data_IF_185377337516
#
_entry.id   IF_185377337516
#
_cell.length_a   1.000
_cell.length_b   1.000
_cell.length_c   1.000
_cell.angle_alpha   90.00
_cell.angle_beta   90.00
_cell.angle_gamma   90.00
#
_symmetry.space_group_name_H-M   'P 1'
#
loop_
_entity.id
_entity.type
_entity.pdbx_description
1 polymer ?
#
# COMPACT_ATOMS: atom_id res chain seq x y z
N UNK A 1 -0.99 40.31 0.24
CA UNK A 1 -2.33 41.01 -0.88
C UNK A 1 -3.29 41.66 0.35
N UNK A 2 -3.96 42.80 0.08
CA UNK A 2 -4.86 43.60 1.57
C UNK A 2 -5.98 42.71 1.47
N UNK A 3 -6.22 41.55 1.54
CA UNK A 3 -7.40 40.52 1.81
C UNK A 3 -7.27 40.68 3.35
N UNK A 4 -6.89 41.04 3.82
CA UNK A 4 -7.02 40.76 5.50
C UNK A 4 -7.78 41.69 6.22
N UNK A 5 -8.39 43.08 5.41
CA UNK A 5 -9.34 44.01 5.55
C UNK A 5 -10.66 43.71 5.35
N UNK A 6 -10.59 42.38 4.38
CA UNK A 6 -12.13 41.98 3.78
C UNK A 6 -13.46 40.98 4.61
N UNK A 7 -12.89 41.53 5.85
CA UNK A 7 -14.14 40.25 6.81
C UNK A 7 -15.26 40.18 6.52
N UNK A 8 -15.89 40.93 5.79
CA UNK A 8 -17.34 40.48 5.02
C UNK A 8 -17.34 39.47 4.01
N UNK A 9 -16.09 39.25 3.33
CA UNK A 9 -16.03 38.48 2.23
C UNK A 9 -16.24 36.95 1.62
N UNK A 10 -17.37 36.61 1.30
CA UNK A 10 -18.03 35.62 1.11
C UNK A 10 -17.86 34.68 -0.34
N UNK A 11 -17.71 35.33 -1.27
CA UNK A 11 -17.15 34.71 -2.68
C UNK A 11 -15.53 35.37 -3.26
N UNK A 12 -14.97 34.48 -3.10
CA UNK A 12 -13.59 34.69 -4.11
C UNK A 12 -13.11 33.96 -5.41
N UNK A 13 -13.46 34.87 -6.64
CA UNK A 13 -12.71 34.35 -7.84
C UNK A 13 -11.35 34.93 -7.73
N UNK A 14 -10.66 34.17 -7.89
CA UNK A 14 -9.00 34.29 -8.79
C UNK A 14 -8.48 32.57 -9.94
N UNK A 15 -9.64 32.48 -10.55
CA UNK A 15 -9.34 31.47 -11.47
C UNK A 15 -8.74 32.48 -12.66
N UNK A 16 -7.85 31.52 -13.27
CA UNK A 16 -7.53 31.78 -14.87
C UNK A 16 -7.05 32.51 -14.64
N UNK A 17 -5.47 32.54 -13.50
CA UNK A 17 -4.47 33.94 -13.26
C UNK A 17 -3.55 33.17 -13.81
N UNK A 18 -1.89 33.50 -13.03
CA UNK A 18 -0.74 33.04 -12.78
C UNK A 18 0.07 33.20 -11.61
N UNK A 19 -1.38 32.62 -10.81
CA UNK A 19 -0.84 32.81 -9.28
C UNK A 19 -0.32 31.43 -9.06
N UNK A 20 1.52 31.39 -8.73
CA UNK A 20 1.84 30.09 -8.71
C UNK A 20 2.17 30.03 -7.01
N UNK A 21 1.72 31.22 -5.84
CA UNK A 21 1.54 31.27 -4.39
C UNK A 21 0.91 31.92 -3.93
N UNK A 22 0.44 31.54 -3.05
CA UNK A 22 -0.41 32.53 -2.13
C UNK A 22 0.14 32.65 -0.49
N UNK A 23 0.26 33.85 0.15
CA UNK A 23 1.24 33.93 1.49
C UNK A 23 0.09 33.28 2.27
N UNK A 24 0.54 32.47 3.11
CA UNK A 24 -0.22 31.53 4.18
C UNK A 24 -0.82 32.03 5.24
N UNK A 25 -1.21 33.28 5.66
CA UNK A 25 -1.90 34.27 6.48
C UNK A 25 -2.78 35.42 5.73
N UNK A 26 -2.60 34.93 3.86
CA UNK A 26 -4.38 35.92 3.40
C UNK A 26 -5.42 35.88 3.70
N UNK A 27 -5.92 34.62 4.03
CA UNK A 27 -7.08 34.60 4.52
C UNK A 27 -7.67 34.80 5.93
N UNK A 28 -6.66 34.67 6.47
CA UNK A 28 -6.51 34.94 8.24
C UNK A 28 -8.10 35.58 8.75
N UNK A 29 -8.29 36.62 8.44
CA UNK A 29 -9.75 37.48 8.20
C UNK A 29 -10.65 37.72 7.85
N UNK A 30 -10.35 36.67 6.67
CA UNK A 30 -11.89 36.26 6.12
C UNK A 30 -12.49 34.50 6.16
N UNK A 31 -12.87 35.11 7.41
CA UNK A 31 -13.48 33.99 7.94
C UNK A 31 -14.80 33.35 7.09
N UNK A 32 -15.30 34.96 6.97
CA UNK A 32 -16.74 34.58 6.53
C UNK A 32 -16.61 34.24 4.99
N UNK A 33 -15.78 33.14 4.35
CA UNK A 33 -15.55 33.15 2.86
C UNK A 33 -16.22 31.59 2.94
N UNK A 34 -16.96 31.21 2.49
CA UNK A 34 -17.74 30.51 1.83
C UNK A 34 -17.15 29.63 0.54
N UNK A 35 -16.48 30.24 -0.43
CA UNK A 35 -16.68 30.18 -2.02
C UNK A 35 -15.72 30.33 -2.43
N UNK A 36 -14.27 29.77 -3.09
CA UNK A 36 -13.19 29.90 -3.40
C UNK A 36 -12.41 29.06 -4.51
N UNK A 37 -12.45 29.98 -5.32
CA UNK A 37 -12.21 29.70 -6.99
C UNK A 37 -11.11 30.48 -7.34
N UNK A 38 -9.88 28.72 -7.68
CA UNK A 38 -8.48 29.57 -7.81
C UNK A 38 -8.14 28.75 -8.87
N UNK A 39 -8.90 28.07 -9.86
CA UNK A 39 -8.59 27.27 -11.34
C UNK A 39 -7.92 27.59 -12.25
N UNK A 40 -6.77 27.08 -12.91
CA UNK A 40 -6.33 27.22 -13.66
C UNK A 40 -5.08 29.01 -13.50
N UNK A 41 -4.42 28.12 -12.63
CA UNK A 41 -3.02 29.02 -12.02
C UNK A 41 -1.88 28.15 -12.06
N UNK A 42 -1.10 28.44 -11.19
CA UNK A 42 -0.11 27.61 -10.76
C UNK A 42 0.92 27.17 -9.90
N UNK A 43 -0.61 26.89 -8.53
CA UNK A 43 -0.05 27.32 -7.29
C UNK A 43 0.54 25.71 -7.12
N UNK A 44 1.62 25.60 -6.54
CA UNK A 44 2.56 24.50 -5.50
C UNK A 44 2.34 24.73 -4.65
N UNK A 45 2.12 23.59 -3.44
CA UNK A 45 2.13 23.78 -2.19
C UNK A 45 2.93 22.78 -1.65
N UNK A 46 4.22 23.71 -1.63
CA UNK A 46 5.53 22.85 -1.64
C UNK A 46 5.79 21.74 0.07
N UNK A 47 5.08 22.08 1.22
CA UNK A 47 5.27 21.88 2.22
C UNK A 47 4.18 20.42 2.81
N UNK A 48 3.65 19.32 1.92
CA UNK A 48 3.02 18.60 2.49
C UNK A 48 3.52 17.17 2.44
N UNK A 49 5.12 17.26 1.82
CA UNK A 49 5.70 15.82 2.00
C UNK A 49 6.78 15.71 3.16
N UNK A 50 7.04 16.39 3.72
CA UNK A 50 8.33 16.49 4.93
C UNK A 50 7.97 15.91 5.92
N UNK A 51 7.85 14.60 6.32
CA UNK A 51 7.93 14.58 7.66
C UNK A 51 9.22 14.71 8.05
N UNK A 52 9.05 15.11 9.78
CA UNK A 52 10.35 15.93 10.07
C UNK A 52 11.54 14.69 9.63
N UNK A 53 12.29 15.34 8.65
CA UNK A 53 13.48 14.90 8.80
C UNK A 53 14.10 14.44 9.61
N UNK A 54 15.00 13.20 10.22
CA UNK A 54 15.39 12.54 11.48
C UNK A 54 16.64 13.83 11.66
N UNK A 55 16.34 14.05 13.04
CA UNK A 55 17.42 15.41 13.56
C UNK A 55 19.20 14.93 12.75
N UNK A 56 19.75 15.83 12.73
CA UNK A 56 21.17 15.32 12.08
C UNK A 56 21.64 14.33 13.25
N UNK A 57 22.45 13.39 13.31
CA UNK A 57 22.93 12.24 13.98
C UNK A 57 24.61 13.24 14.10
N UNK A 58 24.21 13.96 15.20
CA UNK A 58 25.59 14.31 15.86
C UNK A 58 25.65 13.44 17.02
N UNK A 59 26.73 12.41 16.89
CA UNK A 59 26.77 11.68 17.60
C UNK A 59 27.50 12.46 19.55
N UNK A 60 26.77 12.04 19.98
CA UNK A 60 27.39 12.70 21.30
C UNK A 60 27.05 11.92 22.38
N UNK A 61 27.49 11.06 23.09
CA UNK A 61 26.87 10.41 23.69
C UNK A 61 26.67 10.69 25.57
N UNK A 62 25.54 11.12 25.65
CA UNK A 62 24.99 11.57 26.97
C UNK A 62 23.81 10.70 27.93
N UNK A 63 23.80 10.18 28.44
CA UNK A 63 22.73 9.75 29.82
C UNK A 63 21.72 9.87 29.68
N UNK A 64 20.64 8.40 29.79
CA UNK A 64 19.12 8.21 29.75
C UNK A 64 18.66 9.00 31.36
N UNK A 65 17.91 10.47 31.17
CA UNK A 65 17.45 10.73 32.25
C UNK A 65 15.48 10.79 31.70
N UNK A 66 14.46 10.60 32.21
CA UNK A 66 13.23 10.54 32.21
C UNK A 66 12.66 11.91 31.67
N UNK A 67 12.76 12.19 30.47
CA UNK A 67 12.31 13.46 29.90
C UNK A 67 10.83 13.31 29.27
N UNK A 68 10.03 13.83 29.91
CA UNK A 68 8.69 13.72 29.46
C UNK A 68 9.07 15.48 28.50
N UNK A 69 8.67 14.93 27.11
CA UNK A 69 9.02 15.91 26.52
C UNK A 69 7.63 17.43 26.28
N UNK A 70 8.41 18.51 26.21
CA UNK A 70 7.70 19.80 26.91
C UNK A 70 6.52 20.13 25.65
N UNK A 71 5.55 20.73 26.00
CA UNK A 71 4.32 21.33 24.98
C UNK A 71 4.48 21.69 24.03
N UNK A 72 5.84 22.09 23.81
CA UNK A 72 6.56 23.35 22.91
C UNK A 72 6.89 22.26 21.80
N UNK A 73 7.47 20.88 21.71
CA UNK A 73 7.69 19.66 20.58
C UNK A 73 6.21 19.09 20.19
N UNK A 74 4.92 19.76 20.47
CA UNK A 74 4.05 19.50 19.31
C UNK A 74 3.77 20.85 18.75
N UNK A 75 4.46 22.10 19.26
CA UNK A 75 4.31 23.11 18.12
C UNK A 75 4.82 22.53 16.41
N UNK A 76 6.15 21.58 16.54
CA UNK A 76 6.25 21.38 15.62
C UNK A 76 5.47 20.76 14.45
N UNK A 77 4.60 20.35 15.06
CA UNK A 77 2.90 19.59 13.76
C UNK A 77 2.50 20.71 13.40
N UNK A 78 2.41 22.24 13.69
CA UNK A 78 1.84 23.57 13.75
C UNK A 78 2.17 24.57 12.84
N UNK A 79 3.17 24.10 11.99
CA UNK A 79 3.60 25.29 10.74
C UNK A 79 3.55 25.02 9.16
N UNK A 80 2.99 23.88 9.14
CA UNK A 80 3.12 23.54 8.08
C UNK A 80 1.53 23.56 7.34
N UNK A 81 0.83 23.93 7.47
CA UNK A 81 -0.81 24.68 6.71
C UNK A 81 -0.22 25.21 5.46
N UNK A 82 -1.76 25.61 4.65
CA UNK A 82 -2.16 26.27 3.50
C UNK A 82 -2.79 27.55 3.92
N UNK A 83 -2.84 28.36 3.16
CA UNK A 83 -3.24 29.60 3.01
C UNK A 83 -5.23 28.76 3.74
N UNK A 84 -5.41 28.48 3.50
CA UNK A 84 -6.63 27.76 3.73
C UNK A 84 -6.91 27.09 5.13
N UNK A 85 -6.08 27.20 5.93
CA UNK A 85 -6.15 26.40 7.44
C UNK A 85 -7.00 27.22 8.29
N UNK A 86 -7.02 28.64 7.63
CA UNK A 86 -8.18 29.46 8.95
C UNK A 86 -9.73 29.77 8.16
N UNK A 87 -10.50 28.92 6.97
CA UNK A 87 -11.04 29.10 6.28
C UNK A 87 -12.52 27.89 6.95
N UNK A 88 -12.79 27.95 7.81
CA UNK A 88 -13.51 26.77 8.87
C UNK A 88 -15.11 26.92 7.68
N UNK A 89 -15.12 28.19 7.69
CA UNK A 89 -16.76 28.12 7.20
C UNK A 89 -17.05 27.64 5.31
N UNK A 90 -15.92 27.55 5.00
CA UNK A 90 -15.57 27.17 3.49
C UNK A 90 -16.59 26.00 3.09
N UNK A 91 -17.14 26.21 2.17
CA UNK A 91 -17.85 25.19 1.27
C UNK A 91 -17.61 25.13 0.28
N UNK A 92 -17.11 25.50 -0.64
CA UNK A 92 -16.58 25.06 -2.10
C UNK A 92 -15.11 25.49 -2.07
N UNK A 93 -14.36 24.78 -2.74
CA UNK A 93 -13.27 24.85 -3.08
C UNK A 93 -12.77 24.47 -4.90
N UNK A 94 -12.43 25.52 -5.69
CA UNK A 94 -11.60 24.69 -7.23
C UNK A 94 -10.42 24.99 -7.11
N UNK A 95 -9.23 24.33 -6.92
CA UNK A 95 -7.97 24.18 -7.45
C UNK A 95 -7.68 23.34 -8.32
N UNK A 96 -8.54 22.99 -9.17
CA UNK A 96 -8.15 22.24 -10.23
C UNK A 96 -7.31 22.66 -11.90
N UNK A 97 -7.09 22.60 -12.05
CA UNK A 97 -5.67 22.73 -13.51
C UNK A 97 -4.50 23.49 -12.15
N UNK A 98 -4.11 23.15 -11.11
CA UNK A 98 -2.77 23.63 -10.86
C UNK A 98 -1.85 22.41 -10.59
N UNK A 99 -0.56 22.60 -9.89
CA UNK A 99 0.75 21.80 -9.56
C UNK A 99 0.27 20.88 -9.04
N UNK A 100 -0.52 21.09 -8.05
CA UNK A 100 -0.59 20.19 -6.18
C UNK A 100 0.15 18.82 -6.22
N UNK A 101 1.10 18.71 -5.85
CA UNK A 101 1.59 17.12 -5.48
C UNK A 101 0.52 16.04 -4.35
N UNK A 102 -0.32 16.62 -3.61
CA UNK A 102 -0.72 16.36 -2.60
C UNK A 102 -1.98 16.76 -1.89
N UNK A 103 -3.29 16.25 -1.19
CA UNK A 103 -4.20 16.76 -0.68
C UNK A 103 -3.90 17.54 0.33
N UNK A 104 -3.95 18.33 0.29
CA UNK A 104 -3.75 20.00 1.64
C UNK A 104 -4.62 19.05 3.01
N UNK A 105 -3.95 18.90 4.35
CA UNK A 105 -3.97 18.07 5.19
C UNK A 105 -4.88 18.89 6.05
N UNK A 106 -4.90 20.53 6.15
CA UNK A 106 -5.57 21.29 6.73
C UNK A 106 -6.66 21.42 6.18
N UNK A 107 -7.25 21.15 5.15
CA UNK A 107 -8.57 20.86 4.35
C UNK A 107 -9.61 19.76 4.87
N UNK A 108 -8.85 18.76 5.20
CA UNK A 108 -9.33 17.52 6.21
C UNK A 108 -9.80 18.02 7.53
N UNK A 109 -9.28 18.51 8.36
CA UNK A 109 -9.07 19.10 9.86
C UNK A 109 -9.79 20.49 10.13
N UNK A 110 -9.67 21.41 8.96
CA UNK A 110 -10.23 22.50 9.89
C UNK A 110 -11.70 23.05 8.81
N UNK A 111 -11.91 22.52 7.80
CA UNK A 111 -12.79 22.72 7.32
C UNK A 111 -14.11 21.83 7.27
N UNK A 112 -14.80 21.83 8.13
CA UNK A 112 -16.04 21.11 8.56
C UNK A 112 -17.28 21.38 7.62
N UNK A 113 -16.91 22.62 7.27
CA UNK A 113 -18.23 22.70 6.33
C UNK A 113 -18.37 22.86 5.13
N UNK A 114 -17.21 22.03 4.08
CA UNK A 114 -16.70 21.52 2.91
C UNK A 114 -17.42 20.69 2.05
N UNK A 115 -18.40 21.07 1.14
CA UNK A 115 -19.11 20.25 0.41
C UNK A 115 -18.66 20.04 -0.65
N UNK A 116 -17.79 21.00 -1.55
CA UNK A 116 -17.15 20.35 -2.84
C UNK A 116 -15.66 21.04 -2.78
N UNK A 117 -14.53 19.84 -3.06
CA UNK A 117 -13.42 20.10 -3.38
C UNK A 117 -13.16 19.52 -4.81
N UNK A 118 -12.97 20.20 -5.49
CA UNK A 118 -11.88 20.35 -6.82
C UNK A 118 -10.03 20.19 -7.38
N UNK A 119 -10.37 18.98 -6.97
CA UNK A 119 -8.59 18.78 -7.35
C UNK A 119 -8.09 18.05 -8.46
N UNK A 120 -9.38 18.28 -9.41
CA UNK A 120 -8.48 17.67 -11.11
C UNK A 120 -7.98 18.44 -11.33
N UNK A 121 -7.19 17.58 -12.29
CA UNK A 121 -5.99 17.91 -12.74
C UNK A 121 -4.98 19.09 -12.66
N UNK A 122 -4.45 18.20 -11.13
CA UNK A 122 -3.19 18.35 -10.29
C UNK A 122 -1.88 17.28 -10.55
N UNK A 123 -1.07 17.37 -9.76
CA UNK A 123 -0.15 16.41 -9.77
C UNK A 123 0.42 15.48 -8.91
N UNK A 124 -0.91 15.35 -7.86
CA UNK A 124 -0.96 13.86 -7.18
C UNK A 124 -1.08 13.12 -7.46
N UNK A 125 0.65 11.80 -6.50
CA UNK A 125 0.97 10.68 -6.91
C UNK A 125 0.31 9.89 -6.31
N UNK A 126 0.25 9.86 -5.04
CA UNK A 126 -0.05 8.92 -4.48
C UNK A 126 -1.67 9.20 -3.17
N UNK A 127 -1.65 8.45 -2.80
CA UNK A 127 -2.89 8.46 -1.73
C UNK A 127 -2.81 7.63 -0.72
N UNK A 128 -3.57 7.63 0.50
CA UNK A 128 -3.34 6.85 1.55
C UNK A 128 -4.85 7.23 2.39
N UNK A 129 -4.72 6.03 3.53
CA UNK A 129 -5.70 6.38 4.40
C UNK A 129 -5.78 7.71 4.85
N UNK A 130 -4.76 8.80 5.55
CA UNK A 130 -4.96 9.38 6.07
C UNK A 130 -5.13 10.83 5.15
N UNK A 131 -5.12 10.45 3.73
CA UNK A 131 -5.65 11.29 2.64
C UNK A 131 -7.06 11.64 2.60
N UNK A 132 -7.82 10.63 3.23
CA UNK A 132 -9.66 10.48 3.29
C UNK A 132 -9.80 10.51 4.36
N UNK A 133 -9.51 11.65 5.25
CA UNK A 133 -10.10 11.25 6.77
C UNK A 133 -10.89 13.02 6.99
N UNK A 134 -11.65 12.98 5.82
CA UNK A 134 -12.35 14.61 5.88
C UNK A 134 -13.24 14.39 7.08
N UNK A 135 -13.39 15.69 7.67
CA UNK A 135 -14.18 15.76 9.27
C UNK A 135 -15.33 16.02 8.89
N UNK A 136 -15.75 17.18 6.92
CA UNK A 136 -16.65 17.20 6.44
C UNK A 136 -17.61 15.93 5.97
N UNK A 137 -18.96 15.70 6.82
CA UNK A 137 -19.78 14.68 6.52
C UNK A 137 -20.05 14.23 5.18
N UNK A 138 -20.33 15.06 4.25
CA UNK A 138 -21.11 14.70 3.02
C UNK A 138 -20.59 15.39 1.75
N UNK A 139 -18.57 15.73 2.68
CA UNK A 139 -17.65 16.26 0.88
C UNK A 139 -17.56 15.49 -0.16
N UNK A 140 -17.83 16.47 -1.42
CA UNK A 140 -17.49 15.82 -2.73
C UNK A 140 -16.26 16.06 -3.31
N UNK A 141 -15.29 15.01 -3.48
CA UNK A 141 -13.75 15.24 -3.68
C UNK A 141 -13.17 15.10 -4.77
N UNK A 142 -13.15 15.83 -6.10
CA UNK A 142 -12.56 15.04 -7.12
C UNK A 142 -11.34 15.16 -7.47
N UNK A 143 -10.45 14.06 -7.50
CA UNK A 143 -9.65 13.97 -7.95
C UNK A 143 -8.75 13.14 -9.38
N UNK A 144 -10.24 13.48 -9.89
CA UNK A 144 -9.94 12.79 -11.86
C UNK A 144 -8.84 13.34 -12.55
N UNK A 145 -8.26 12.80 -13.51
CA UNK A 145 -7.20 13.72 -14.39
C UNK A 145 -6.01 13.99 -13.52
N UNK A 146 -5.30 13.40 -12.29
CA UNK A 146 -4.51 13.15 -11.30
C UNK A 146 -2.76 12.40 -12.01
N UNK A 147 -2.04 12.42 -11.30
CA UNK A 147 -1.18 10.85 -11.48
C UNK A 147 -1.38 9.91 -10.49
N UNK A 148 -2.01 9.97 -10.04
CA UNK A 148 -2.80 8.69 -8.62
C UNK A 148 -1.90 7.42 -9.15
N UNK A 149 -0.71 6.84 -9.18
CA UNK A 149 -0.07 5.11 -9.81
C UNK A 149 -0.53 4.57 -8.12
N UNK A 150 -0.46 5.24 -7.11
CA UNK A 150 -0.44 4.55 -5.48
C UNK A 150 -1.27 4.83 -5.08
N UNK A 151 -2.46 3.76 -4.46
CA UNK A 151 -3.45 3.75 -3.18
C UNK A 151 -3.25 2.89 -2.20
N UNK A 152 -3.04 3.03 -1.07
CA UNK A 152 -2.16 2.61 0.04
C UNK A 152 -3.35 2.80 1.05
N UNK A 153 -4.10 1.74 0.80
CA UNK A 153 -4.99 1.17 2.39
C UNK A 153 -4.70 0.62 3.02
N UNK A 154 -3.79 -0.03 3.55
CA UNK A 154 -3.33 -1.12 4.07
C UNK A 154 -4.11 -1.32 5.46
N UNK A 155 -4.02 -0.12 6.48
CA UNK A 155 -4.43 0.05 7.84
C UNK A 155 -5.80 0.87 8.07
N UNK A 156 -6.61 0.71 6.57
CA UNK A 156 -7.83 1.18 6.69
C UNK A 156 -8.67 0.71 7.22
N UNK A 157 -8.99 -0.62 6.94
CA UNK A 157 -9.84 -1.07 7.99
C UNK A 157 -10.14 -1.57 9.77
N UNK A 158 -8.66 -1.57 9.66
CA UNK A 158 -7.64 -1.77 11.02
C UNK A 158 -8.48 -0.20 11.91
N UNK A 159 -8.23 0.69 11.47
CA UNK A 159 -7.75 1.67 11.92
C UNK A 159 -9.66 2.66 11.95
N UNK A 160 -10.35 1.82 10.65
CA UNK A 160 -12.05 2.38 10.97
C UNK A 160 -12.73 1.86 12.21
N UNK A 161 -11.89 0.42 12.60
CA UNK A 161 -12.58 -0.50 13.36
C UNK A 161 -12.39 0.03 14.87
N UNK A 162 -10.59 0.85 14.87
CA UNK A 162 -10.61 1.30 16.65
C UNK A 162 -11.71 2.54 16.71
N UNK A 163 -11.93 3.40 15.65
CA UNK A 163 -12.68 4.35 15.89
C UNK A 163 -14.35 4.30 15.75
N UNK A 164 -14.84 3.34 16.20
CA UNK A 164 -16.14 3.43 15.82
C UNK A 164 -16.92 4.58 16.20
N UNK A 165 -18.02 5.18 15.05
CA UNK A 165 -18.57 6.36 15.07
C UNK A 165 -19.53 6.57 15.72
N UNK A 166 -19.65 7.63 16.82
CA UNK A 166 -20.09 7.81 18.01
C UNK A 166 -21.98 7.90 17.16
N UNK A 167 -23.14 7.71 18.02
CA UNK A 167 -24.30 7.63 17.91
C UNK A 167 -25.01 9.32 17.63
N UNK A 168 -23.99 10.23 18.03
CA UNK A 168 -24.36 11.54 17.50
C UNK A 168 -23.70 12.00 16.87
N UNK A 169 -22.85 11.81 15.93
CA UNK A 169 -22.03 12.05 14.83
C UNK A 169 -23.29 12.39 13.35
N UNK A 170 -22.71 13.37 12.58
CA UNK A 170 -23.43 13.47 11.26
C UNK A 170 -23.49 12.73 10.39
N UNK A 171 -24.55 12.05 9.99
CA UNK A 171 -24.60 10.70 9.26
C UNK A 171 -23.95 11.34 7.37
N UNK A 172 -22.77 10.97 6.90
CA UNK A 172 -22.93 11.05 5.98
C UNK A 172 -21.15 10.70 5.68
N UNK A 173 -21.38 10.17 4.03
CA UNK A 173 -19.99 9.37 3.84
C UNK A 173 -19.07 10.38 3.16
N UNK A 174 -18.00 10.17 3.15
CA UNK A 174 -16.99 11.70 2.00
C UNK A 174 -17.09 10.76 0.62
N UNK A 175 -17.31 11.51 -0.34
CA UNK A 175 -17.33 10.77 -1.36
C UNK A 175 -16.09 11.45 -2.33
N UNK A 176 -15.44 10.27 -3.04
CA UNK A 176 -14.23 10.56 -3.34
C UNK A 176 -13.95 9.69 -4.90
N UNK A 177 -13.80 10.70 -6.07
CA UNK A 177 -13.59 10.52 -7.51
C UNK A 177 -12.51 10.12 -7.98
N UNK A 178 -12.06 9.05 -8.19
CA UNK A 178 -11.18 8.52 -8.59
C UNK A 178 -10.37 7.86 -9.85
N UNK A 179 -11.32 8.08 -10.93
CA UNK A 179 -11.41 7.55 -12.23
C UNK A 179 -10.16 8.25 -13.01
N UNK A 180 -9.76 7.93 -13.99
CA UNK A 180 -8.90 8.71 -14.61
C UNK A 180 -7.23 9.42 -14.37
N UNK A 181 -6.57 8.26 -13.20
CA UNK A 181 -5.80 7.97 -12.85
C UNK A 181 -4.51 6.38 -13.21
N UNK A 182 -3.61 6.84 -13.32
CA UNK A 182 -2.71 5.70 -14.35
C UNK A 182 -2.48 4.65 -12.72
N UNK A 183 -3.42 4.26 -12.08
CA UNK A 183 -3.12 3.04 -11.45
C UNK A 183 -1.95 1.74 -11.57
N UNK A 184 -1.19 2.11 -10.55
CA UNK A 184 -0.47 0.49 -10.65
C UNK A 184 -1.29 -0.26 -9.39
N UNK A 185 -1.63 -1.18 -10.07
CA UNK A 185 -2.29 -2.45 -9.44
C UNK A 185 -1.17 -3.54 -8.71
N UNK A 186 -0.18 -3.25 -7.81
CA UNK A 186 0.20 -4.10 -7.44
C UNK A 186 -0.42 -4.34 -5.94
N UNK A 187 0.83 -5.47 -5.12
CA UNK A 187 0.52 -5.52 -3.77
C UNK A 187 0.14 -4.71 -2.89
N UNK A 188 0.24 -3.16 -2.82
CA UNK A 188 -0.47 -1.89 -2.08
C UNK A 188 -1.43 -1.69 -2.69
N UNK A 189 -1.88 -1.94 -4.03
CA UNK A 189 -3.44 -1.95 -3.72
C UNK A 189 -4.16 -3.37 -3.62
N UNK A 190 -3.70 -3.51 -2.59
CA UNK A 190 -4.76 -4.83 -3.05
C UNK A 190 -5.60 -4.64 -1.23
N UNK A 191 -5.71 -3.71 -0.68
CA UNK A 191 -7.09 -2.96 0.43
C UNK A 191 -7.54 -2.14 -0.27
N UNK A 192 -7.13 -1.42 -1.13
CA UNK A 192 -8.05 -0.75 -2.34
C UNK A 192 -8.98 -1.64 -2.96
N UNK A 193 -8.53 -2.91 -3.52
CA UNK A 193 -9.05 -3.80 -4.57
C UNK A 193 -10.40 -4.27 -3.40
N UNK A 194 -9.51 -5.12 -2.52
CA UNK A 194 -10.61 -5.30 -1.21
C UNK A 194 -12.05 -4.44 -1.00
N UNK A 195 -11.61 -3.26 -1.25
CA UNK A 195 -12.68 -2.03 -1.08
C UNK A 195 -13.95 -1.84 -2.21
N UNK A 196 -13.35 -1.75 -3.11
CA UNK A 196 -13.73 -1.85 -4.14
C UNK A 196 -14.57 -3.50 -4.32
N UNK A 197 -14.30 -4.01 -4.44
CA UNK A 197 -14.99 -5.58 -4.27
C UNK A 197 -16.06 -5.55 -3.36
N UNK A 198 -16.10 -5.22 -2.60
CA UNK A 198 -16.79 -4.96 -1.03
C UNK A 198 -16.45 -6.09 -0.15
N UNK A 199 -15.48 -6.30 -0.09
CA UNK A 199 -15.03 -7.15 0.85
C UNK A 199 -14.66 -6.98 2.33
N UNK A 200 -14.63 -5.70 2.43
CA UNK A 200 -14.46 -4.88 4.35
C UNK A 200 -15.24 -5.12 4.66
N UNK A 201 -15.26 -4.53 5.78
CA UNK A 201 -16.16 -4.16 7.43
C UNK A 201 -17.04 -3.21 7.01
N UNK A 202 -18.21 -3.40 6.88
CA UNK A 202 -19.07 -2.38 6.52
C UNK A 202 -18.98 -0.89 7.03
N UNK A 203 -18.11 -0.53 8.51
CA UNK A 203 -18.36 0.51 8.73
C UNK A 203 -17.26 1.29 8.02
N UNK A 204 -16.68 0.42 7.17
CA UNK A 204 -15.51 0.95 6.31
C UNK A 204 -16.55 2.11 5.07
N UNK A 205 -17.51 1.39 4.51
CA UNK A 205 -18.54 2.00 3.52
C UNK A 205 -19.29 3.12 3.95
N UNK A 206 -19.46 3.25 5.23
CA UNK A 206 -20.00 4.31 6.00
C UNK A 206 -19.34 5.46 6.16
N UNK A 207 -18.06 5.35 5.76
CA UNK A 207 -17.08 6.73 6.28
C UNK A 207 -17.27 7.13 4.94
N UNK A 208 -16.53 6.73 3.89
CA UNK A 208 -16.34 7.37 2.80
C UNK A 208 -16.35 6.43 1.48
N UNK A 209 -16.98 7.15 0.03
CA UNK A 209 -17.36 6.03 -1.09
C UNK A 209 -16.25 6.51 -1.74
N UNK A 210 -15.08 5.47 -2.08
CA UNK A 210 -14.33 5.55 -3.36
C UNK A 210 -14.71 5.30 -4.60
N UNK A 211 -15.81 6.33 -5.71
CA UNK A 211 -15.45 6.26 -6.84
C UNK A 211 -14.45 5.64 -8.00
N UNK A 212 -14.50 4.57 -7.92
CA UNK A 212 -13.74 3.92 -9.14
C UNK A 212 -14.14 2.86 -10.07
N UNK A 213 -15.35 3.43 -10.37
CA UNK A 213 -16.18 2.04 -11.22
C UNK A 213 -15.33 1.94 -13.22
N UNK A 214 -14.38 3.11 -13.70
CA UNK A 214 -14.04 3.17 -14.66
C UNK A 214 -12.46 3.45 -14.52
N UNK A 215 -11.79 2.87 -13.10
CA UNK A 215 -10.16 2.93 -12.50
C UNK A 215 -10.11 1.69 -13.30
N UNK A 216 -8.88 2.06 -14.15
CA UNK A 216 -8.22 1.04 -14.92
C UNK A 216 -6.83 0.70 -14.30
N UNK A 217 -6.16 -1.14 -14.16
CA UNK A 217 -4.79 -0.90 -14.01
C UNK A 217 -3.52 0.30 -15.47
N UNK A 218 -3.32 0.59 -15.12
CA UNK A 218 -1.90 0.98 -15.77
C UNK A 218 -0.83 -0.23 -15.88
N UNK A 219 -0.50 -0.22 -14.78
CA UNK A 219 0.29 -1.40 -14.63
C UNK A 219 0.21 -2.45 -13.82
N UNK A 220 0.93 -3.22 -12.95
CA UNK A 220 1.71 -4.24 -14.28
C UNK A 220 1.36 -4.69 -15.31
N UNK A 221 2.31 -4.94 -16.38
CA UNK A 221 1.98 -5.18 -17.98
C UNK A 221 0.46 -6.27 -18.10
N UNK A 222 1.15 -7.38 -17.45
CA UNK A 222 -0.19 -8.41 -17.44
C UNK A 222 -1.58 -7.96 -16.47
N UNK A 223 -1.94 -6.63 -15.90
CA UNK A 223 -3.40 -6.26 -15.68
C UNK A 223 -3.30 -4.66 -16.32
N UNK A 224 -2.35 -4.84 -17.30
CA UNK A 224 -2.93 -3.44 -17.97
C UNK A 224 -3.96 -3.47 -18.60
N UNK A 225 -5.37 -1.99 -18.28
CA UNK A 225 -6.39 -1.96 -18.92
C UNK A 225 -7.23 -2.65 -18.31
N UNK A 226 -7.27 -3.57 -17.38
CA UNK A 226 -7.84 -4.19 -16.54
C UNK A 226 -8.70 -3.28 -15.92
N UNK A 227 -9.71 -3.52 -14.95
CA UNK A 227 -11.10 -2.33 -14.19
C UNK A 227 -10.93 -2.94 -12.87
N UNK A 228 -10.36 -2.21 -12.19
CA UNK A 228 -9.94 -2.54 -10.44
C UNK A 228 -10.85 -3.33 -9.84
N UNK A 229 -11.72 -3.25 -10.41
CA UNK A 229 -13.21 -3.99 -9.34
C UNK A 229 -13.33 -5.44 -10.06
N UNK A 230 -12.59 -5.80 -11.40
CA UNK A 230 -12.16 -7.05 -11.45
C UNK A 230 -10.94 -7.77 -11.78
N UNK A 231 -9.98 -7.13 -11.17
CA UNK A 231 -8.84 -7.63 -10.71
C UNK A 231 -8.99 -9.13 -9.50
N UNK A 232 -8.26 -10.38 -9.91
CA UNK A 232 -7.76 -11.10 -8.74
C UNK A 232 -7.24 -10.81 -7.69
N UNK A 233 -7.34 -10.38 -6.46
CA UNK A 233 -6.60 -10.02 -5.47
C UNK A 233 -5.40 -11.14 -5.31
N UNK A 234 -4.91 -11.91 -5.86
CA UNK A 234 -4.34 -12.77 -5.91
C UNK A 234 -3.17 -12.29 -6.76
N UNK A 235 -3.07 -11.51 -7.61
CA UNK A 235 -2.52 -11.09 -9.18
C UNK A 235 -2.04 -10.06 -8.51
N UNK A 236 -2.61 -9.16 -7.24
CA UNK A 236 -1.93 -7.95 -6.70
C UNK A 236 -0.32 -8.16 -6.08
N UNK A 237 0.61 -8.15 -6.53
CA UNK A 237 2.25 -8.65 -6.10
C UNK A 237 3.20 -7.10 -5.94
N UNK A 238 3.39 -7.43 -5.41
CA UNK A 238 4.80 -6.74 -5.19
C UNK A 238 6.59 -7.39 -5.28
N UNK A 239 7.49 -7.06 -5.58
CA UNK A 239 8.90 -7.45 -5.73
C UNK A 239 9.35 -7.49 -3.83
N UNK A 240 9.82 -8.87 -3.68
CA UNK A 240 10.29 -8.52 -1.95
C UNK A 240 11.12 -7.78 -2.03
N UNK A 241 12.48 -7.37 -2.92
CA UNK A 241 13.44 -6.94 -3.03
C UNK A 241 13.56 -5.43 -3.96
N UNK A 242 13.50 -4.40 -3.29
CA UNK A 242 13.49 -3.36 -4.32
C UNK A 242 15.43 -2.78 -4.42
N UNK A 243 15.68 -1.53 -5.53
CA UNK A 243 16.58 -1.36 -6.00
C UNK A 243 17.32 -0.95 -3.89
N UNK A 244 16.47 -0.20 -3.26
CA UNK A 244 16.00 0.43 -2.31
C UNK A 244 16.44 -0.25 -0.79
N UNK A 245 16.18 -1.94 -0.84
CA UNK A 245 16.47 -2.52 0.33
C UNK A 245 17.56 -2.96 0.79
N UNK A 246 17.80 -2.64 1.88
CA UNK A 246 19.93 -2.46 2.55
C UNK A 246 20.07 -3.83 2.81
N UNK A 247 19.08 -5.03 3.29
CA UNK A 247 19.59 -6.44 3.36
C UNK A 247 18.34 -7.14 2.44
N UNK A 248 19.22 -7.65 1.49
CA UNK A 248 18.18 -8.63 0.03
C UNK A 248 17.86 -9.95 1.22
N UNK A 249 16.60 -9.75 0.53
CA UNK A 249 16.44 -11.23 1.76
C UNK A 249 16.43 -12.82 0.23
N UNK A 250 15.86 -11.95 -1.33
CA UNK A 250 15.60 -12.83 -2.55
C UNK A 250 16.91 -13.76 -2.51
N UNK A 251 16.74 -15.09 -2.45
CA UNK A 251 18.16 -15.96 -3.31
C UNK A 251 18.17 -15.39 -4.44
N UNK A 252 19.77 -15.35 -5.07
CA UNK A 252 20.00 -14.51 -6.53
C UNK A 252 20.33 -16.15 -6.85
N UNK A 253 19.50 -16.27 -8.42
CA UNK A 253 19.21 -15.83 -9.51
C UNK A 253 17.98 -15.42 -9.05
N UNK A 254 16.86 -15.77 -8.24
CA UNK A 254 15.80 -15.92 -8.45
C UNK A 254 15.02 -14.48 -8.10
N UNK A 255 13.83 -14.67 -8.58
CA UNK A 255 12.72 -13.22 -8.59
C UNK A 255 11.62 -13.61 -6.97
N UNK A 256 11.32 -12.78 -6.27
CA UNK A 256 10.68 -13.00 -5.17
C UNK A 256 9.86 -12.20 -5.14
N UNK A 257 8.28 -12.27 -4.79
CA UNK A 257 6.77 -11.62 -4.65
C UNK A 257 6.30 -11.71 -3.29
N UNK A 258 6.02 -10.76 -2.98
CA UNK A 258 5.06 -10.86 -1.77
C UNK A 258 3.55 -10.74 -1.86
N UNK A 259 2.34 -11.68 -1.39
CA UNK A 259 1.03 -11.43 -1.79
C UNK A 259 0.08 -11.56 -0.40
N UNK A 260 -0.51 -9.97 -0.41
CA UNK A 260 -1.11 -9.97 0.86
C UNK A 260 -2.13 -10.74 0.78
N UNK A 261 -2.71 -11.31 -0.09
CA UNK A 261 -4.11 -12.35 0.04
C UNK A 261 -4.29 -13.37 1.16
N UNK A 262 -2.63 -13.94 0.56
CA UNK A 262 -2.65 -15.11 1.74
C UNK A 262 -1.30 -15.33 2.75
N UNK A 263 -0.51 -14.04 2.51
CA UNK A 263 0.45 -13.75 3.38
C UNK A 263 1.65 -14.73 3.16
N UNK A 264 1.60 -15.25 1.47
CA UNK A 264 2.47 -16.27 1.13
C UNK A 264 4.00 -15.34 0.48
N UNK A 265 5.17 -15.36 0.25
CA UNK A 265 6.12 -15.63 -0.16
C UNK A 265 6.59 -16.20 -1.23
N UNK A 266 6.21 -15.61 -2.97
CA UNK A 266 6.31 -16.99 -4.02
C UNK A 266 8.01 -16.33 -4.48
N UNK A 267 8.98 -17.37 -3.97
CA UNK A 267 10.24 -17.73 -4.96
C UNK A 267 10.24 -18.29 -6.49
N UNK A 268 10.73 -17.48 -7.47
CA UNK A 268 10.85 -17.78 -8.50
C UNK A 268 12.23 -17.99 -8.52
N UNK A 269 12.55 -19.33 -8.78
CA UNK A 269 13.94 -19.60 -9.17
C UNK A 269 14.13 -20.27 -10.77
N UNK A 270 12.66 -20.50 -11.50
CA UNK A 270 12.92 -21.62 -12.66
C UNK A 270 13.31 -20.77 -13.51
N UNK A 271 13.88 -22.15 -14.46
CA UNK A 271 14.85 -22.57 -15.51
C UNK A 271 16.26 -21.43 -14.84
N UNK A 272 16.45 -21.64 -13.95
CA UNK A 272 18.08 -20.71 -13.87
C UNK A 272 19.48 -21.63 -13.85
N UNK A 273 19.20 -22.82 -14.16
CA UNK A 273 20.26 -23.83 -14.14
C UNK A 273 21.22 -24.36 -13.18
N UNK A 274 20.10 -24.21 -11.43
CA UNK A 274 20.19 -24.36 -10.50
C UNK A 274 20.92 -26.11 -10.63
N UNK A 275 21.66 -26.09 -9.13
CA UNK A 275 22.13 -27.84 -8.89
C UNK A 275 21.68 -27.99 -7.61
N UNK A 276 21.45 -27.09 -6.64
CA UNK A 276 21.08 -27.52 -5.33
C UNK A 276 19.60 -26.14 -5.25
N UNK A 277 19.29 -26.26 -4.32
CA UNK A 277 17.68 -25.22 -3.77
C UNK A 277 18.83 -24.39 -3.03
N UNK A 278 18.43 -22.68 -3.60
CA UNK A 278 19.54 -21.91 -2.66
C UNK A 278 19.02 -21.81 -1.44
N UNK A 279 19.28 -21.04 -0.70
CA UNK A 279 19.40 -20.56 0.96
C UNK A 279 18.27 -19.40 0.65
N UNK A 280 17.08 -20.14 1.15
CA UNK A 280 15.71 -19.18 1.59
C UNK A 280 15.27 -18.32 2.47
N UNK A 281 14.58 -17.61 2.24
CA UNK A 281 14.92 -16.66 3.57
C UNK A 281 13.13 -16.91 3.97
N UNK A 282 13.50 -16.18 5.50
CA UNK A 282 12.52 -16.68 6.44
C UNK A 282 11.32 -15.81 6.58
N UNK A 283 9.98 -16.15 5.78
CA UNK A 283 8.53 -15.40 6.14
C UNK A 283 8.53 -14.96 7.12
N UNK A 284 8.29 -15.21 8.55
CA UNK A 284 7.97 -15.07 9.73
C UNK A 284 8.82 -13.84 9.85
N UNK A 285 10.31 -13.64 9.59
CA UNK A 285 10.86 -12.40 10.28
C UNK A 285 10.19 -10.86 9.36
N UNK A 286 9.75 -10.85 8.15
CA UNK A 286 9.04 -9.93 7.85
C UNK A 286 7.37 -10.08 7.34
N UNK A 287 6.65 -10.51 8.41
CA UNK A 287 5.33 -10.44 8.66
C UNK A 287 4.54 -11.47 7.61
N UNK A 288 5.24 -12.48 7.17
CA UNK A 288 4.66 -13.61 5.58
C UNK A 288 4.55 -14.91 7.02
N UNK A 289 3.83 -15.43 6.44
CA UNK A 289 3.51 -16.96 6.82
C UNK A 289 4.30 -18.27 6.00
N UNK A 290 4.45 -18.56 4.86
CA UNK A 290 4.63 -19.25 4.18
C UNK A 290 5.33 -19.04 2.82
N UNK A 291 5.98 -19.71 2.13
CA UNK A 291 6.81 -20.25 1.05
C UNK A 291 6.11 -20.35 -0.54
N UNK A 292 5.78 -20.52 -1.31
CA UNK A 292 5.31 -20.60 -2.52
C UNK A 292 6.98 -20.75 -3.47
N UNK A 293 7.26 -22.00 -3.61
CA UNK A 293 8.46 -22.09 -4.12
C UNK A 293 8.81 -22.75 -5.65
N UNK A 294 8.80 -21.96 -6.37
CA UNK A 294 9.26 -22.28 -8.00
C UNK A 294 11.08 -22.55 -8.52
N UNK A 295 11.07 -24.09 -8.47
CA UNK A 295 12.53 -24.63 -9.03
C UNK A 295 12.27 -25.36 -10.15
N UNK A 296 11.16 -25.49 -11.11
CA UNK A 296 10.99 -26.09 -12.22
C UNK A 296 12.04 -25.18 -13.42
N UNK A 297 12.02 -26.81 -14.05
CA UNK A 297 13.46 -26.82 -15.18
C UNK A 297 14.40 -26.28 -14.98
N UNK A 298 15.17 -26.86 -13.57
CA UNK A 298 16.53 -26.68 -13.14
C UNK A 298 17.10 -28.15 -13.27
N UNK A 299 18.81 -28.35 -12.56
CA UNK A 299 19.40 -29.78 -12.78
C UNK A 299 19.79 -30.28 -11.38
N UNK A 300 18.66 -29.94 -10.20
CA UNK A 300 18.58 -29.81 -8.90
C UNK A 300 18.41 -32.03 -9.02
N UNK A 301 19.36 -32.20 -8.23
CA UNK A 301 19.53 -33.87 -7.74
C UNK A 301 19.06 -34.19 -6.49
N UNK A 302 18.69 -32.98 -5.49
CA UNK A 302 18.21 -33.61 -4.12
C UNK A 302 17.98 -32.25 -3.36
N UNK A 303 16.81 -32.64 -2.52
CA UNK A 303 15.91 -31.59 -1.96
C UNK A 303 16.85 -31.57 -0.77
N UNK A 304 16.97 -30.43 0.45
CA UNK A 304 17.64 -30.02 1.45
C UNK A 304 17.01 -30.49 2.80
N UNK A 305 17.65 -31.40 3.53
CA UNK A 305 17.56 -32.02 4.50
C UNK A 305 16.45 -31.10 5.87
N UNK A 306 15.27 -31.28 5.91
CA UNK A 306 14.58 -30.53 7.02
C UNK A 306 15.22 -30.25 8.92
N UNK A 307 16.11 -31.29 8.61
CA UNK A 307 17.05 -31.53 10.14
C UNK A 307 18.62 -30.33 9.85
N UNK A 308 18.96 -30.64 9.06
CA UNK A 308 20.34 -30.23 8.34
C UNK A 308 20.66 -29.08 7.75
N UNK A 309 19.36 -28.50 7.12
CA UNK A 309 19.23 -27.06 6.60
C UNK A 309 19.24 -25.93 7.65
N UNK A 310 20.29 -25.53 7.77
CA UNK A 310 20.99 -24.65 8.40
C UNK A 310 19.65 -23.91 9.62
N UNK A 311 19.90 -23.59 10.81
CA UNK A 311 18.95 -23.38 11.54
C UNK A 311 18.87 -21.65 11.50
N UNK A 312 19.10 -21.52 10.17
CA UNK A 312 18.66 -20.16 9.63
C UNK A 312 18.09 -20.52 7.80
N UNK A 313 17.48 -21.45 7.75
CA UNK A 313 16.80 -21.31 6.40
C UNK A 313 15.32 -21.50 6.28
N UNK A 314 14.58 -20.53 5.55
CA UNK A 314 13.62 -20.81 5.19
C UNK A 314 12.66 -21.85 4.45
N UNK A 315 13.59 -22.90 4.68
CA UNK A 315 12.90 -24.20 4.27
C UNK A 315 11.95 -25.04 4.53
N UNK A 316 11.86 -25.00 5.93
CA UNK A 316 10.41 -25.42 6.80
C UNK A 316 9.63 -24.74 6.93
N UNK A 317 9.32 -23.55 6.22
CA UNK A 317 7.91 -22.78 5.90
C UNK A 317 7.94 -23.03 4.45
N UNK A 318 7.94 -24.12 3.54
CA UNK A 318 7.41 -24.34 1.99
C UNK A 318 6.06 -24.74 2.08
N UNK A 319 5.16 -24.26 1.86
CA UNK A 319 3.93 -24.50 1.51
C UNK A 319 3.48 -25.46 0.35
N UNK A 320 4.12 -24.58 -0.42
CA UNK A 320 3.98 -25.20 -1.72
C UNK A 320 5.37 -25.46 -2.78
N UNK A 321 5.33 -26.44 -3.27
CA UNK A 321 6.85 -27.00 -4.28
C UNK A 321 6.44 -27.22 -5.01
N UNK A 322 6.60 -26.56 -6.22
CA UNK A 322 6.84 -26.53 -7.51
C UNK A 322 8.26 -26.82 -8.12
N UNK A 323 8.82 -28.42 -8.49
CA UNK A 323 10.61 -29.32 -8.48
C UNK A 323 10.27 -30.04 -9.49
N UNK A 324 9.35 -29.57 -10.72
CA UNK A 324 9.15 -30.29 -11.98
C UNK A 324 9.96 -30.04 -12.90
N UNK A 325 10.44 -30.91 -13.61
CA UNK A 325 11.37 -30.50 -14.84
C UNK A 325 13.01 -31.11 -14.26
N UNK A 326 13.33 -31.92 -13.27
CA UNK A 326 14.39 -31.51 -12.26
C UNK A 326 15.31 -33.08 -12.30
N UNK A 327 16.26 -33.27 -12.03
CA UNK A 327 17.35 -34.69 -12.21
C UNK A 327 17.07 -35.37 -10.41
N UNK A 328 16.08 -35.23 -9.95
CA UNK A 328 15.97 -35.88 -8.25
C UNK A 328 15.57 -36.85 -8.62
N UNK A 329 16.48 -38.16 -7.94
CA UNK A 329 16.34 -39.42 -8.28
C UNK A 329 15.92 -40.41 -7.30
N UNK A 330 16.04 -39.62 -5.68
CA UNK A 330 15.25 -40.27 -4.60
C UNK A 330 14.83 -38.56 -3.81
N UNK A 331 13.97 -39.26 -3.06
CA UNK A 331 13.13 -38.09 -2.05
C UNK A 331 13.04 -39.14 -0.83
N UNK A 332 13.27 -38.80 0.32
CA UNK A 332 13.67 -39.04 1.99
C UNK A 332 11.91 -38.26 2.70
N UNK A 333 11.85 -38.74 3.54
CA UNK A 333 10.48 -38.33 4.27
C UNK A 333 11.12 -36.94 5.30
N UNK A 334 12.24 -36.69 5.43
CA UNK A 334 13.17 -35.91 6.41
C UNK A 334 12.75 -34.55 5.44
N UNK A 335 13.00 -34.57 4.31
CA UNK A 335 13.27 -33.92 3.04
C UNK A 335 12.36 -32.87 2.81
N UNK A 336 10.94 -33.28 3.77
CA UNK A 336 9.54 -33.04 2.98
C UNK A 336 9.53 -31.87 4.29
N UNK A 337 8.92 -30.59 4.13
CA UNK A 337 8.10 -29.75 4.88
C UNK A 337 6.90 -29.98 5.69
N UNK A 338 6.96 -29.81 6.85
CA UNK A 338 5.85 -30.28 7.34
C UNK A 338 4.49 -29.77 7.34
N UNK A 339 4.63 -28.55 6.95
CA UNK A 339 3.43 -27.59 6.29
C UNK A 339 3.07 -27.61 5.02
N UNK A 340 3.73 -28.27 4.23
CA UNK A 340 3.75 -28.43 3.08
C UNK A 340 2.48 -29.24 1.96
N UNK A 341 1.39 -28.48 1.07
CA UNK A 341 -0.10 -28.61 0.38
C UNK A 341 0.06 -29.07 -0.81
N UNK A 342 1.07 -28.66 -1.30
CA UNK A 342 1.34 -29.08 -2.54
C UNK A 342 2.93 -29.61 -2.99
N UNK A 343 3.18 -30.78 -3.68
CA UNK A 343 4.84 -31.13 -3.83
C UNK A 343 4.01 -31.48 -5.51
N UNK A 344 4.72 -31.00 -6.42
CA UNK A 344 5.27 -31.51 -7.69
C UNK A 344 6.51 -31.71 -8.21
N UNK A 345 6.63 -32.97 -8.07
CA UNK A 345 8.31 -33.23 -8.63
C UNK A 345 7.93 -33.96 -9.88
N UNK A 346 7.19 -33.70 -11.05
CA UNK A 346 6.66 -34.61 -12.35
C UNK A 346 8.00 -34.14 -13.41
N UNK A 347 8.50 -35.16 -13.52
CA UNK A 347 9.51 -35.07 -14.67
C UNK A 347 10.83 -35.38 -14.34
N UNK A 348 11.06 -35.90 -13.02
CA UNK A 348 12.29 -36.20 -12.41
C UNK A 348 12.73 -37.49 -12.73
N UNK A 349 13.72 -37.81 -11.65
CA UNK A 349 14.53 -39.24 -12.33
C UNK A 349 14.08 -40.51 -10.88
N UNK A 350 12.68 -40.42 -10.17
CA UNK A 350 12.39 -40.53 -8.81
C UNK A 350 12.14 -42.14 -9.68
N UNK A 351 13.32 -43.12 -9.29
CA UNK A 351 13.32 -44.51 -9.55
C UNK A 351 11.88 -45.30 -8.49
N UNK A 352 11.70 -44.85 -6.97
CA UNK A 352 11.10 -45.71 -5.91
C UNK A 352 10.71 -44.53 -4.96
N UNK A 353 9.30 -44.90 -4.75
CA UNK A 353 9.00 -44.53 -3.33
C UNK A 353 8.99 -45.21 -2.02
N UNK A 354 9.87 -45.29 -0.66
CA UNK A 354 10.36 -45.87 -0.12
C UNK A 354 8.98 -46.02 1.17
N UNK A 355 9.20 -46.87 2.08
CA UNK A 355 8.01 -46.68 2.86
C UNK A 355 7.42 -45.90 3.84
N UNK A 356 9.20 -45.43 4.73
CA UNK A 356 8.76 -44.07 5.53
C UNK A 356 8.47 -42.60 4.76
N UNK A 357 8.41 -42.67 3.64
CA UNK A 357 8.11 -41.54 2.22
C UNK A 357 6.75 -42.02 2.33
N UNK A 358 6.43 -42.72 1.89
CA UNK A 358 4.60 -43.14 1.55
C UNK A 358 3.93 -43.10 3.47
N UNK A 359 4.66 -43.48 4.34
CA UNK A 359 3.72 -43.30 5.33
C UNK A 359 3.63 -41.61 5.86
N UNK A 360 5.17 -40.95 5.28
CA UNK A 360 4.87 -39.83 5.79
C UNK A 360 4.13 -39.06 5.08
N UNK A 361 3.91 -39.51 3.99
CA UNK A 361 2.77 -38.92 2.73
C UNK A 361 1.72 -38.71 3.21
N UNK A 362 1.01 -40.27 3.75
CA UNK A 362 -0.04 -40.34 3.91
C UNK A 362 -0.74 -40.11 5.65
N UNK A 363 0.28 -39.88 6.49
CA UNK A 363 0.39 -39.66 8.00
C UNK A 363 -0.17 -37.48 7.75
N UNK A 364 0.16 -36.96 6.35
CA UNK A 364 0.33 -35.55 6.16
C UNK A 364 -1.27 -34.79 6.57
N UNK A 365 -1.51 -34.32 6.97
CA UNK A 365 -2.45 -33.14 7.18
C UNK A 365 -3.34 -32.27 6.81
N UNK A 366 -1.79 -31.86 6.01
CA UNK A 366 -1.91 -30.12 5.10
C UNK A 366 -1.92 -30.89 3.47
N UNK A 367 -1.43 -31.57 3.33
CA UNK A 367 -0.69 -32.11 2.11
C UNK A 367 -1.99 -32.54 0.89
N UNK A 368 -2.20 -31.72 -0.12
CA UNK A 368 -3.90 -31.81 -1.33
C UNK A 368 -3.24 -32.51 -2.00
N UNK A 369 -2.28 -32.10 -2.46
CA UNK A 369 -1.58 -32.31 -4.33
C UNK A 369 -0.16 -32.92 -4.20
N UNK A 370 -0.18 -34.11 -4.65
CA UNK A 370 0.97 -34.30 -4.94
C UNK A 370 0.91 -35.31 -6.33
N UNK A 371 2.17 -34.72 -7.56
CA UNK A 371 2.55 -34.69 -8.52
C UNK A 371 3.92 -35.47 -9.06
N UNK A 372 3.97 -37.00 -9.28
CA UNK A 372 5.13 -37.30 -9.30
C UNK A 372 5.48 -37.75 -11.10
N UNK A 373 4.18 -38.28 -11.42
CA UNK A 373 4.44 -38.27 -12.90
C UNK A 373 5.02 -37.40 -14.40
#
# INVERSE_FOLDING_TARGET
>A
VALQALTKLQELYLDHNQLYTIELHAFKQTTALHTLHLQVNQLAFETLNTLPATAPDTGDQEQLTDHIPAPDEFSLLAQDGTPFQHLHQLRELDLSSNWLTAVPRDLLLNTHELQRLNLTRNNITSLTYANLQFLAPAITVDLRHNSIFEIDLADMERLVLLEPRNFDEETGRARVLLNDNPLHCNCIAYAFAQYIQNRLATAVYDRFELVANELTCHGPEHLEGALIKDVPTRELLCELDTPSTAIRHCPAPCRCYIRPEDTGVIIDCSGQALTEVPELPRPTTFGYRFIELHLENNNISALPDSTTASGSSGWAEVRELYASNNSIAALAADQLPRSLRLLDLSRNRLTTLDGPLAESLTASTTLTTVRLA
#
